data_IF_341302237435
#
_entry.id   IF_341302237435
#
_cell.length_a   1.000
_cell.length_b   1.000
_cell.length_c   1.000
_cell.angle_alpha   90.00
_cell.angle_beta   90.00
_cell.angle_gamma   90.00
#
_symmetry.space_group_name_H-M   'P 1'
#
loop_
_entity.id
_entity.type
_entity.pdbx_description
1 polymer ?
#
# COMPACT_ATOMS: atom_id res chain seq x y z
N UNK A 1 -11.58 7.95 -1.61
CA UNK A 1 -10.19 8.35 -1.37
C UNK A 1 -10.07 7.10 -0.30
N UNK A 2 -9.69 6.13 -0.75
CA UNK A 2 -8.75 5.18 0.04
C UNK A 2 -6.97 5.17 0.32
N UNK A 3 -6.56 4.89 0.79
CA UNK A 3 -5.15 5.48 1.45
C UNK A 3 -4.03 4.22 1.65
N UNK A 4 -2.62 4.70 1.32
CA UNK A 4 -2.05 3.15 1.89
C UNK A 4 -0.53 3.65 3.00
N UNK A 5 -0.90 3.33 4.11
CA UNK A 5 0.30 3.48 4.73
C UNK A 5 0.97 2.33 4.88
N UNK A 6 3.02 2.12 4.39
CA UNK A 6 3.19 0.71 4.05
C UNK A 6 4.99 1.11 5.10
N UNK A 7 5.06 -0.10 5.83
CA UNK A 7 6.66 0.44 6.58
C UNK A 7 6.92 -1.08 6.89
N UNK A 8 8.16 -0.58 6.70
CA UNK A 8 9.65 -2.08 7.05
C UNK A 8 10.59 -1.34 8.57
N UNK A 9 9.99 -1.29 9.36
CA UNK A 9 10.32 -1.37 10.51
C UNK A 9 10.98 -2.11 11.29
N UNK A 10 11.78 -2.28 12.01
CA UNK A 10 12.90 -3.13 12.60
C UNK A 10 12.74 -4.62 11.88
N UNK A 11 13.42 -5.38 10.42
CA UNK A 11 13.22 -6.69 10.35
C UNK A 11 12.03 -7.40 10.18
N UNK A 12 11.05 -7.43 11.09
CA UNK A 12 10.01 -8.74 10.74
C UNK A 12 8.42 -7.73 10.73
N UNK A 13 8.37 -6.58 10.64
CA UNK A 13 7.18 -5.71 11.12
C UNK A 13 6.65 -5.27 9.52
N UNK A 14 5.69 -5.73 9.05
CA UNK A 14 4.74 -5.15 8.08
C UNK A 14 3.63 -4.56 8.20
N UNK A 15 3.15 -3.64 7.69
CA UNK A 15 1.74 -3.22 7.54
C UNK A 15 1.19 -2.61 6.33
N UNK A 16 0.19 -2.58 5.89
CA UNK A 16 -0.68 -1.69 4.98
C UNK A 16 -2.02 -1.31 5.77
N UNK A 17 -1.84 0.24 5.86
CA UNK A 17 -3.30 1.30 6.80
C UNK A 17 -3.68 1.55 5.51
N UNK A 18 -5.47 0.66 5.49
CA UNK A 18 -6.20 1.85 4.47
C UNK A 18 -6.91 2.99 5.65
N UNK A 19 -7.37 4.15 4.66
CA UNK A 19 -7.60 5.34 5.76
C UNK A 19 -8.67 5.74 4.45
N UNK A 20 -9.48 6.47 4.86
CA UNK A 20 -10.82 7.19 4.04
C UNK A 20 -12.07 7.21 4.78
N UNK A 21 -13.67 7.23 4.34
CA UNK A 21 -14.12 7.43 4.85
C UNK A 21 -15.04 6.48 6.13
N UNK A 22 -15.50 6.90 6.92
CA UNK A 22 -15.36 5.68 8.36
C UNK A 22 -16.50 4.94 7.88
N UNK A 23 -16.83 3.79 7.88
CA UNK A 23 -17.97 2.38 7.39
C UNK A 23 -17.66 2.08 5.63
N UNK A 24 -17.21 2.32 4.84
CA UNK A 24 -16.78 1.99 3.81
C UNK A 24 -16.14 1.25 3.58
N UNK A 25 -17.14 0.28 2.72
CA UNK A 25 -17.29 -1.52 2.68
C UNK A 25 -15.63 -1.45 1.87
N UNK A 26 -15.43 -2.23 2.12
CA UNK A 26 -13.96 -2.95 1.36
C UNK A 26 -14.05 -4.06 1.12
N UNK A 27 -15.44 -4.83 0.65
CA UNK A 27 -15.14 -6.26 0.02
C UNK A 27 -15.47 -6.03 -1.41
N UNK A 28 -14.41 -7.19 -1.51
CA UNK A 28 -14.53 -7.52 -2.94
C UNK A 28 -13.27 -6.89 -3.48
N UNK A 29 -12.57 -5.25 -2.78
CA UNK A 29 -11.63 -5.22 -2.88
C UNK A 29 -9.81 -6.22 -2.52
N UNK A 30 -9.09 -5.65 -2.88
CA UNK A 30 -7.84 -6.14 -3.02
C UNK A 30 -6.43 -5.51 -2.62
N UNK A 31 -5.32 -5.87 -2.07
CA UNK A 31 -4.44 -5.11 -2.05
C UNK A 31 -3.16 -5.70 -2.54
N UNK A 32 -2.30 -5.59 -3.71
CA UNK A 32 -1.77 -5.93 -4.78
C UNK A 32 -0.36 -5.62 -5.06
N UNK A 33 0.73 -6.00 -4.48
CA UNK A 33 2.08 -5.54 -4.38
C UNK A 33 2.84 -6.08 -5.41
N UNK A 34 3.74 -5.20 -6.27
CA UNK A 34 4.11 -5.40 -7.41
C UNK A 34 6.03 -4.72 -7.57
N UNK A 35 6.80 -5.53 -7.75
CA UNK A 35 7.96 -4.65 -8.19
C UNK A 35 8.24 -3.80 -9.97
N UNK A 36 8.80 -2.95 -9.27
CA UNK A 36 8.86 -1.61 -10.27
C UNK A 36 9.99 -1.48 -10.81
N UNK A 37 11.53 -2.13 -10.58
CA UNK A 37 12.25 -1.88 -11.26
C UNK A 37 12.70 -2.30 -13.16
N UNK A 38 13.19 -1.10 -13.67
CA UNK A 38 13.39 -1.56 -14.99
C UNK A 38 15.07 -1.51 -14.87
N UNK A 39 15.91 -1.43 -14.26
CA UNK A 39 17.46 -1.10 -14.86
C UNK A 39 18.69 -2.11 -14.03
N UNK A 40 18.15 -1.80 -12.88
CA UNK A 40 19.63 -2.07 -12.24
C UNK A 40 19.58 -3.64 -11.83
N UNK A 41 18.24 -4.38 -11.93
CA UNK A 41 18.29 -6.29 -12.30
C UNK A 41 16.90 -6.06 -12.92
N UNK A 42 17.06 -6.64 -14.50
CA UNK A 42 16.39 -7.23 -15.42
C UNK A 42 15.66 -8.15 -14.42
N UNK A 43 14.59 -7.67 -13.33
CA UNK A 43 13.36 -8.67 -12.83
C UNK A 43 12.91 -9.12 -13.93
N UNK A 44 12.60 -9.89 -14.63
CA UNK A 44 11.92 -10.91 -15.59
C UNK A 44 10.45 -10.76 -15.19
N UNK A 45 10.31 -9.80 -14.67
CA UNK A 45 8.74 -9.87 -13.42
C UNK A 45 8.29 -8.61 -12.40
N UNK A 46 8.82 -7.45 -13.65
CA UNK A 46 8.77 -5.95 -13.09
C UNK A 46 7.16 -5.95 -13.77
N UNK A 47 6.16 -5.31 -12.94
CA UNK A 47 4.42 -5.57 -13.57
C UNK A 47 4.14 -6.76 -12.98
N UNK A 48 4.99 -7.83 -13.08
CA UNK A 48 4.07 -8.90 -11.93
C UNK A 48 3.34 -8.95 -10.90
N UNK A 49 2.16 -8.97 -10.51
CA UNK A 49 1.49 -9.39 -9.14
C UNK A 49 2.18 -10.20 -8.04
N UNK A 50 3.31 -9.66 -7.21
CA UNK A 50 3.64 -10.79 -6.27
C UNK A 50 3.31 -10.99 -5.03
N UNK A 51 2.69 -10.45 -4.31
CA UNK A 51 1.90 -10.40 -3.13
C UNK A 51 0.17 -10.13 -3.87
N UNK A 52 -0.88 -10.70 -3.38
CA UNK A 52 -2.05 -10.44 -3.31
C UNK A 52 -2.64 -10.37 -1.73
N UNK A 53 -3.45 -9.18 -1.09
CA UNK A 53 -4.08 -9.65 -0.32
C UNK A 53 -5.64 -9.13 -0.52
N UNK A 54 -6.42 -10.18 -0.41
CA UNK A 54 -7.87 -9.89 -0.58
C UNK A 54 -8.50 -10.00 0.43
N UNK A 55 -9.46 -8.89 0.60
CA UNK A 55 -10.34 -8.16 1.43
C UNK A 55 -11.06 -9.06 1.97
N UNK A 56 -11.96 -9.48 3.02
CA UNK A 56 -12.87 -10.66 3.54
C UNK A 56 -14.05 -9.86 3.13
N UNK A 57 -14.95 -10.85 2.88
CA UNK A 57 -16.84 -9.97 2.99
C UNK A 57 -16.72 -9.42 4.62
N UNK A 58 -17.19 -8.15 4.13
CA UNK A 58 -17.17 -7.34 5.68
C UNK A 58 -16.04 -6.61 6.04
N UNK A 59 -15.41 -6.24 5.64
CA UNK A 59 -14.12 -5.84 5.74
C UNK A 59 -14.81 -4.20 5.75
N UNK A 60 -14.67 -3.55 6.22
CA UNK A 60 -14.89 -2.16 6.18
C UNK A 60 -13.98 -1.15 6.96
N UNK A 61 -14.24 0.46 6.19
CA UNK A 61 -13.06 1.66 7.23
C UNK A 61 -13.38 1.56 8.70
N UNK A 62 -12.63 1.23 9.39
CA UNK A 62 -13.53 1.76 10.65
C UNK A 62 -14.01 3.12 11.45
N UNK A 63 -14.23 3.56 12.85
CA UNK A 63 -15.09 4.27 12.84
C UNK A 63 -14.12 5.69 13.03
N UNK A 64 -12.56 5.46 12.92
CA UNK A 64 -11.52 6.37 12.35
C UNK A 64 -11.31 6.21 11.20
N UNK A 65 -12.38 5.85 10.10
CA UNK A 65 -11.58 5.56 8.90
C UNK A 65 -10.57 4.98 8.67
N UNK A 66 -10.12 4.15 9.26
CA UNK A 66 -8.76 3.14 9.11
C UNK A 66 -8.97 1.93 8.67
N UNK A 67 -8.49 0.95 8.17
CA UNK A 67 -8.30 -0.29 8.40
C UNK A 67 -7.00 -0.70 8.06
N UNK A 68 -6.53 -1.58 9.13
CA UNK A 68 -5.15 -2.01 9.36
C UNK A 68 -5.31 -3.31 8.71
N UNK A 69 -3.95 -3.97 7.86
CA UNK A 69 -3.94 -5.41 7.35
C UNK A 69 -2.16 -4.94 7.85
N UNK A 70 -1.56 -5.92 8.65
CA UNK A 70 -0.18 -6.48 9.22
C UNK A 70 -0.09 -7.65 9.68
N UNK A 71 1.19 -8.23 10.25
CA UNK A 71 1.91 -9.22 10.37
C UNK A 71 1.50 -9.56 11.86
N UNK A 72 1.81 -10.75 12.52
CA UNK A 72 1.53 -11.00 14.06
C UNK A 72 2.64 -9.91 14.80
N UNK A 73 3.48 -9.56 14.10
CA UNK A 73 4.59 -9.01 14.79
C UNK A 73 4.25 -7.26 15.19
N UNK A 74 2.81 -6.76 14.54
CA UNK A 74 2.34 -5.52 14.52
C UNK A 74 2.30 -5.64 16.37
N UNK A 75 1.85 -6.81 16.83
CA UNK A 75 1.07 -6.64 18.53
C UNK A 75 2.66 -7.06 19.41
N UNK A 76 3.57 -7.03 19.01
CA UNK A 76 4.83 -7.23 19.58
C UNK A 76 5.60 -5.75 19.57
N UNK A 77 5.65 -5.43 18.32
CA UNK A 77 6.81 -4.00 18.46
C UNK A 77 5.44 -2.62 18.27
N UNK A 78 4.84 -2.65 18.32
CA UNK A 78 3.86 -1.55 18.45
C UNK A 78 2.42 -1.72 19.47
N UNK A 79 2.07 -3.10 19.87
CA UNK A 79 1.14 -2.94 20.81
C UNK A 79 -0.29 -3.04 19.97
N UNK A 80 -0.61 -3.25 18.79
CA UNK A 80 -1.31 -2.84 18.02
C UNK A 80 -1.95 -4.47 17.33
N UNK A 81 -3.22 -4.53 17.26
CA UNK A 81 -4.17 -5.57 16.32
C UNK A 81 -4.22 -4.95 15.08
N UNK A 82 -3.44 -6.01 13.60
CA UNK A 82 -5.03 -5.58 12.60
C UNK A 82 -6.13 -5.93 12.80
N UNK A 83 -6.75 -5.21 11.71
CA UNK A 83 -8.31 -5.88 11.54
C UNK A 83 -7.98 -6.91 10.89
N UNK A 84 -7.03 -7.15 9.98
CA UNK A 84 -6.20 -8.56 9.01
C UNK A 84 -4.74 -8.32 9.33
N UNK A 85 -5.04 -9.46 10.08
CA UNK A 85 -3.52 -10.56 10.50
C UNK A 85 -3.56 -11.62 9.29
N UNK A 86 -2.26 -11.18 8.47
CA UNK A 86 -1.33 -12.09 7.76
C UNK A 86 -0.47 -12.95 8.37
N UNK A 87 -0.21 -14.26 7.69
CA UNK A 87 0.90 -15.27 8.59
C UNK A 87 2.46 -14.55 7.62
N UNK A 88 3.53 -13.67 8.59
CA UNK A 88 4.81 -14.03 7.54
C UNK A 88 4.81 -12.90 6.71
N UNK A 89 6.43 -12.61 6.19
CA UNK A 89 6.59 -11.47 5.31
C UNK A 89 6.22 -11.60 4.18
N UNK A 90 5.34 -10.24 3.41
CA UNK A 90 5.30 -10.00 1.75
C UNK A 90 6.64 -9.08 1.77
N UNK A 91 7.73 -8.95 2.98
CA UNK A 91 9.01 -8.49 2.78
C UNK A 91 9.57 -8.80 1.36
N UNK A 92 9.89 -9.87 0.55
CA UNK A 92 10.70 -10.01 -0.18
C UNK A 92 10.94 -9.36 -1.84
N UNK A 93 10.03 -8.54 -1.86
CA UNK A 93 9.80 -7.92 -3.25
C UNK A 93 10.27 -6.36 -2.58
N UNK A 94 10.44 -5.91 -1.36
CA UNK A 94 10.94 -4.36 -1.69
C UNK A 94 12.61 -4.48 -1.87
N UNK A 95 13.16 -5.62 -1.74
CA UNK A 95 14.97 -5.46 -1.26
C UNK A 95 16.11 -4.92 -2.27
N UNK A 96 15.47 -4.94 -3.32
CA UNK A 96 16.20 -4.36 -4.43
C UNK A 96 15.66 -3.66 -5.82
N UNK A 97 14.51 -3.33 -6.15
CA UNK A 97 13.92 -3.33 -6.95
C UNK A 97 12.43 -1.71 -6.82
N UNK A 98 12.70 -1.45 -5.56
CA UNK A 98 11.14 -0.45 -5.76
C UNK A 98 10.04 -1.70 -6.28
N UNK A 99 9.29 -0.95 -5.63
CA UNK A 99 7.98 -1.44 -4.95
C UNK A 99 6.36 -0.51 -5.36
N UNK A 100 5.40 -1.32 -6.55
CA UNK A 100 4.22 -0.67 -6.49
C UNK A 100 3.15 -1.26 -5.56
N UNK A 101 2.08 -0.31 -4.84
CA UNK A 101 1.44 -0.96 -4.32
C UNK A 101 -0.11 -0.49 -4.37
N UNK A 102 -0.73 -1.40 -4.87
CA UNK A 102 -2.45 -0.61 -5.44
C UNK A 102 -3.54 -1.12 -4.80
N UNK A 103 -4.45 -0.46 -4.72
CA UNK A 103 -5.80 -0.72 -4.18
C UNK A 103 -6.49 -0.97 -5.30
N UNK A 104 -7.08 -2.22 -5.18
CA UNK A 104 -7.93 -2.64 -6.22
C UNK A 104 -9.36 -3.57 -6.24
N UNK A 105 -10.17 -3.26 -7.38
CA UNK A 105 -11.33 -4.44 -7.28
C UNK A 105 -10.69 -5.90 -7.56
N UNK A 106 -11.08 -7.17 -6.65
CA UNK A 106 -10.33 -8.38 -6.78
C UNK A 106 -10.83 -8.66 -8.04
N UNK A 107 -12.10 -8.75 -8.31
CA UNK A 107 -12.79 -8.91 -9.50
C UNK A 107 -11.73 -8.75 -10.97
N UNK A 108 -11.20 -7.56 -11.14
CA UNK A 108 -10.19 -7.09 -11.84
C UNK A 108 -8.99 -7.74 -12.08
N UNK A 109 -8.43 -8.25 -10.93
CA UNK A 109 -6.84 -8.94 -10.71
C UNK A 109 -7.79 -10.08 -11.19
N UNK A 110 -8.65 -10.90 -11.58
CA UNK A 110 -8.74 -12.01 -11.70
C UNK A 110 -8.40 -13.07 -13.03
N UNK A 111 -7.35 -12.63 -13.92
CA UNK A 111 -7.06 -13.23 -15.44
C UNK A 111 -5.44 -12.93 -15.41
N UNK A 112 -4.54 -12.22 -14.77
CA UNK A 112 -3.48 -12.32 -15.01
C UNK A 112 -2.97 -11.73 -13.88
N UNK A 113 -1.52 -12.62 -13.46
CA UNK A 113 -0.50 -12.15 -12.58
C UNK A 113 0.09 -11.31 -12.74
N UNK A 114 0.02 -10.25 -13.65
CA UNK A 114 0.97 -8.65 -13.84
C UNK A 114 -0.42 -7.91 -13.85
N UNK A 115 0.69 -6.55 -13.06
CA UNK A 115 0.16 -5.21 -13.25
C UNK A 115 1.05 -4.70 -14.53
N UNK A 116 0.83 -4.50 -15.58
CA UNK A 116 1.61 -3.87 -16.78
C UNK A 116 1.43 -2.14 -16.87
N UNK A 117 1.88 -1.62 -17.79
CA UNK A 117 1.52 -0.58 -17.99
C UNK A 117 -0.30 -0.48 -19.20
N UNK A 118 -0.46 -1.50 -19.50
CA UNK A 118 -0.62 -1.76 -20.52
C UNK A 118 -2.10 -2.76 -19.41
N UNK A 119 -2.31 -2.38 -18.24
CA UNK A 119 -2.76 -2.92 -17.32
C UNK A 119 -4.38 -2.55 -17.69
N UNK A 120 -5.29 -3.61 -18.45
CA UNK A 120 -6.08 -3.29 -19.68
C UNK A 120 -7.58 -3.02 -18.97
N UNK A 121 -7.67 -2.96 -17.77
CA UNK A 121 -8.39 -2.13 -17.09
C UNK A 121 -7.90 -0.78 -15.77
N UNK A 122 -7.12 0.15 -15.96
CA UNK A 122 -6.96 1.13 -15.08
C UNK A 122 -8.18 1.88 -14.26
N UNK A 123 -9.41 1.67 -14.33
CA UNK A 123 -10.31 1.50 -13.78
C UNK A 123 -10.71 0.45 -12.48
N UNK A 124 -9.65 -0.29 -12.93
CA UNK A 124 -9.82 -1.29 -11.74
C UNK A 124 -9.64 -0.78 -10.33
N UNK A 125 -8.12 -0.14 -10.60
CA UNK A 125 -7.07 0.67 -9.56
C UNK A 125 -7.92 1.97 -9.30
N UNK A 126 -8.10 1.71 -7.58
CA UNK A 126 -8.44 2.81 -7.35
C UNK A 126 -7.76 3.78 -6.48
N UNK A 127 -6.68 3.22 -6.12
CA UNK A 127 -5.46 4.12 -5.66
C UNK A 127 -4.41 3.44 -5.59
N UNK A 128 -2.91 4.25 -5.70
CA UNK A 128 -2.04 3.23 -5.51
C UNK A 128 -0.28 4.14 -5.27
N UNK A 129 0.82 3.59 -4.90
CA UNK A 129 1.95 4.53 -5.03
C UNK A 129 3.10 3.66 -5.36
N UNK A 130 4.11 4.12 -6.51
CA UNK A 130 5.01 3.26 -6.44
C UNK A 130 6.37 3.92 -5.48
N UNK A 131 6.66 3.48 -4.85
CA UNK A 131 8.39 3.41 -4.07
C UNK A 131 9.36 2.81 -5.32
N UNK A 132 10.14 4.34 -5.23
CA UNK A 132 11.77 3.70 -6.03
C UNK A 132 13.17 4.37 -5.56
N UNK A 133 13.52 3.56 -5.41
CA UNK A 133 15.19 3.88 -4.37
C UNK A 133 16.04 4.52 -6.12
N UNK A 134 16.80 5.77 -5.01
CA UNK A 134 17.83 5.96 -5.84
C UNK A 134 17.67 6.62 -7.19
N UNK A 135 16.13 7.60 -7.41
CA UNK A 135 15.81 7.93 -8.77
C UNK A 135 15.62 7.44 -9.74
N UNK A 136 15.96 5.78 -9.73
CA UNK A 136 15.20 5.28 -10.54
C UNK A 136 13.87 5.40 -11.15
N UNK A 137 13.54 5.68 -12.89
CA UNK A 137 12.08 5.56 -12.90
C UNK A 137 11.65 4.34 -12.80
N UNK A 138 10.39 4.55 -12.13
CA UNK A 138 9.58 2.95 -12.32
C UNK A 138 9.04 2.83 -13.34
N UNK A 139 8.16 1.50 -13.18
CA UNK A 139 7.64 1.20 -14.44
C UNK A 139 6.59 1.35 -14.49
N UNK A 140 5.90 1.90 -13.43
CA UNK A 140 4.29 2.52 -12.96
C UNK A 140 4.27 3.90 -13.13
N UNK A 141 5.27 4.80 -13.69
CA UNK A 141 5.71 6.07 -12.79
C UNK A 141 4.58 7.12 -13.67
N UNK A 142 4.22 8.02 -13.28
CA UNK A 142 2.65 8.60 -14.06
C UNK A 142 1.81 7.88 -14.74
N UNK A 143 1.53 6.55 -14.35
CA UNK A 143 0.68 5.64 -14.98
C UNK A 143 -0.26 4.72 -13.81
N UNK A 144 -1.75 4.96 -14.24
CA UNK A 144 -2.82 4.36 -13.19
C UNK A 144 -2.90 4.48 -11.65
N UNK A 145 -2.46 5.89 -11.97
CA UNK A 145 -3.33 6.92 -10.41
C UNK A 145 -1.71 6.43 -9.22
N UNK A 146 -0.71 5.76 -9.49
CA UNK A 146 0.01 5.46 -8.79
C UNK A 146 1.26 6.59 -8.96
N UNK A 147 1.27 7.45 -7.65
CA UNK A 147 2.60 8.74 -7.64
C UNK A 147 3.98 7.82 -7.37
N UNK A 148 4.91 7.79 -8.02
CA UNK A 148 6.49 7.76 -7.94
C UNK A 148 6.95 8.53 -6.64
N UNK A 149 7.13 8.09 -5.82
CA UNK A 149 7.83 8.75 -4.17
C UNK A 149 9.32 7.99 -4.60
N UNK A 150 10.30 9.12 -4.55
CA UNK A 150 11.63 8.53 -4.36
C UNK A 150 12.53 8.64 -3.26
N UNK A 151 12.57 7.74 -2.29
CA UNK A 151 14.05 8.04 -1.22
C UNK A 151 14.90 8.37 -1.26
N UNK A 152 15.34 9.18 -0.96
CA UNK A 152 16.50 10.39 -0.67
C UNK A 152 17.75 9.07 -0.39
N UNK A 153 17.67 8.02 0.34
CA UNK A 153 18.92 7.10 0.11
C UNK A 153 19.35 6.25 -0.69
N UNK A 154 20.50 5.93 -0.26
CA UNK A 154 20.60 4.43 -1.65
C UNK A 154 20.38 3.42 -1.51
N UNK A 155 20.20 2.30 -2.38
CA UNK A 155 19.40 0.92 -2.14
C UNK A 155 18.62 0.62 -2.15
N UNK A 156 18.65 0.44 -0.59
CA UNK A 156 17.98 -0.14 0.77
C UNK A 156 17.43 0.46 1.86
N UNK A 157 17.13 2.04 1.68
CA UNK A 157 16.73 2.27 3.09
C UNK A 157 15.37 2.96 2.65
N UNK A 158 14.51 2.53 2.23
CA UNK A 158 13.22 3.10 2.35
C UNK A 158 12.13 2.22 2.65
N UNK A 159 11.95 2.18 4.27
CA UNK A 159 10.94 1.37 5.28
C UNK A 159 9.70 1.99 4.58
N UNK A 160 8.96 2.84 3.92
CA UNK A 160 7.79 3.07 3.10
C UNK A 160 7.55 4.23 3.21
N UNK A 161 5.89 4.26 2.96
CA UNK A 161 5.62 5.97 2.85
C UNK A 161 4.34 5.95 3.63
N UNK A 162 3.48 6.83 3.47
CA UNK A 162 2.56 7.56 3.94
C UNK A 162 1.88 8.84 3.71
N UNK A 163 0.71 8.93 3.88
CA UNK A 163 -0.03 10.15 2.89
C UNK A 163 0.34 11.07 4.35
N UNK A 164 0.86 12.68 3.24
CA UNK A 164 1.31 13.50 4.24
C UNK A 164 0.17 14.21 5.15
N UNK A 165 -1.15 14.61 4.32
CA UNK A 165 -2.85 14.85 4.70
C UNK A 165 -3.40 13.53 5.21
N UNK A 166 -2.44 12.91 6.21
CA UNK A 166 -3.37 12.30 7.42
C UNK A 166 -4.08 13.49 8.42
N UNK A 167 -5.21 13.27 8.28
CA UNK A 167 -6.32 14.08 9.04
C UNK A 167 -7.08 15.37 8.50
N UNK A 168 -7.28 16.17 7.27
CA UNK A 168 -8.14 17.10 7.45
C UNK A 168 -9.31 16.98 7.40
N UNK A 169 -10.36 16.99 8.20
CA UNK A 169 -12.07 16.99 8.12
C UNK A 169 -12.72 17.54 7.38
N UNK A 170 -12.89 17.18 6.11
CA UNK A 170 -13.34 17.32 4.78
C UNK A 170 -12.98 16.55 3.53
N UNK A 171 -13.87 16.62 2.51
CA UNK A 171 -13.08 16.54 1.20
C UNK A 171 -12.20 16.91 0.32
N UNK A 172 -10.69 16.46 1.42
CA UNK A 172 -9.70 16.65 0.50
C UNK A 172 -9.48 15.74 -1.03
N UNK A 173 -9.18 16.93 -2.18
CA UNK A 173 -8.82 16.14 -3.44
C UNK A 173 -7.54 15.32 -3.57
N UNK A 174 -7.72 14.86 -3.24
CA UNK A 174 -6.85 13.68 -3.85
C UNK A 174 -6.18 13.83 -4.90
N UNK A 175 -5.04 14.53 -4.71
CA UNK A 175 -4.18 14.44 -6.44
C UNK A 175 -3.70 14.02 -6.75
N UNK A 176 -3.34 12.48 -6.41
CA UNK A 176 -2.72 11.42 -7.20
C UNK A 176 -1.48 11.56 -7.19
N UNK A 177 -0.74 12.55 -6.75
CA UNK A 177 0.96 13.05 -6.62
C UNK A 177 2.03 12.98 -5.66
N UNK A 178 2.93 12.97 -6.15
CA UNK A 178 4.14 12.68 -5.16
C UNK A 178 4.08 13.38 -3.89
N UNK A 179 3.71 14.79 -3.90
CA UNK A 179 3.90 15.48 -2.79
C UNK A 179 2.65 15.27 -1.87
N UNK A 180 2.09 14.38 -2.07
CA UNK A 180 0.98 14.30 -1.02
C UNK A 180 1.47 12.77 -0.21
N UNK A 181 2.82 12.50 -0.67
CA UNK A 181 3.39 11.44 -0.05
C UNK A 181 4.74 11.57 0.82
N UNK A 182 4.84 11.12 1.91
CA UNK A 182 5.80 11.33 2.95
C UNK A 182 6.64 9.86 2.72
N UNK A 183 7.75 9.88 3.27
CA UNK A 183 8.84 8.80 3.30
C UNK A 183 8.57 9.03 4.80
N UNK A 184 8.58 7.22 5.20
CA UNK A 184 8.56 6.61 6.85
C UNK A 184 9.92 6.82 7.36
N UNK A 185 10.48 7.15 8.54
CA UNK A 185 12.03 6.90 9.26
C UNK A 185 12.13 5.28 9.47
N UNK A 186 13.39 4.61 9.38
CA UNK A 186 13.34 3.48 9.75
C UNK A 186 13.07 2.76 11.23
N UNK A 187 12.66 4.17 12.27
CA UNK A 187 11.95 3.66 13.28
C UNK A 187 10.17 3.31 13.27
N UNK A 188 10.01 3.66 12.01
CA UNK A 188 8.68 3.90 11.95
C UNK A 188 7.88 4.57 12.57
N UNK A 189 6.52 4.80 11.88
CA UNK A 189 5.56 5.52 12.95
C UNK A 189 4.61 4.84 13.36
N UNK A 190 4.46 4.23 14.81
CA UNK A 190 3.71 3.63 14.89
C UNK A 190 2.28 3.35 13.85
N UNK A 191 1.51 2.07 13.48
CA UNK A 191 -0.12 2.50 12.66
C UNK A 191 -1.17 2.49 13.79
N UNK A 192 -2.04 3.47 13.30
CA UNK A 192 -3.05 3.66 14.19
C UNK A 192 -4.04 2.19 15.05
N UNK A 193 -4.16 2.51 15.66
CA UNK A 193 -5.00 1.40 16.57
C UNK A 193 -6.52 1.73 15.86
N UNK A 194 -6.66 0.33 14.75
CA UNK A 194 -8.42 -0.29 14.69
C UNK A 194 -9.13 0.07 15.64
N UNK A 195 -10.46 0.78 15.03
CA UNK A 195 -11.55 0.88 15.65
C UNK A 195 -12.91 0.02 15.05
N UNK A 196 -14.06 -0.38 15.69
CA UNK A 196 -14.71 -0.98 14.65
C UNK A 196 -15.20 -0.08 14.51
N UNK A 197 -15.88 -0.68 12.76
CA UNK A 197 -16.94 -0.38 11.93
C UNK A 197 -18.26 0.47 13.12
N UNK A 198 -18.31 1.64 12.85
CA UNK A 198 -20.19 1.96 13.54
C UNK A 198 -20.98 1.13 12.81
N UNK A 199 -22.23 0.62 13.77
CA UNK A 199 -23.20 0.20 13.18
C UNK A 199 -23.52 0.97 12.09
N UNK A 200 -24.15 0.40 10.50
CA UNK A 200 -25.19 1.01 9.87
C UNK A 200 -26.28 1.14 10.09
N UNK A 201 -26.49 2.40 10.29
CA UNK A 201 -27.86 3.26 10.57
C UNK A 201 -28.66 3.26 9.57
#
# INVERSE_FOLDING_TARGET
>A
NEFLKLDDAPSTTNYVEIAGSPGYDLSGLSVVFVPTATTWYPVPESGTIKGKIDLPPGAALGSNGKYLIGNENLVTNYGVTADLTVSGGWKQYHYYAGLAVFLVHTAAVGLGDSVAPDFPDTSAVLDGVTLACCGEPSYFDGAVGAPQVVGGGGIVDVPGVYRLTDGATGPEVDTNTAADWGILTRDGSPPNSPEPAAPST
#
